data_IF_888559068917
#
_entry.id   IF_888559068917
#
_cell.length_a   1.000
_cell.length_b   1.000
_cell.length_c   1.000
_cell.angle_alpha   90.00
_cell.angle_beta   90.00
_cell.angle_gamma   90.00
#
_symmetry.space_group_name_H-M   'P 1'
#
loop_
_entity.id
_entity.type
_entity.pdbx_description
1 polymer ?
#
# COMPACT_ATOMS: atom_id res chain seq x y z
N UNK A 1 -4.89 -28.06 -6.47
CA UNK A 1 -4.71 -26.46 -5.80
C UNK A 1 -5.38 -27.19 -4.46
N UNK A 2 -4.50 -27.17 -2.94
CA UNK A 2 -5.01 -27.50 -1.91
C UNK A 2 -5.95 -25.83 -1.05
N UNK A 3 -6.94 -25.83 -0.64
CA UNK A 3 -7.99 -25.19 -0.16
C UNK A 3 -6.65 -24.11 1.00
N UNK A 4 -5.56 -24.75 1.32
CA UNK A 4 -4.61 -24.20 2.08
C UNK A 4 -3.72 -23.51 1.40
N UNK A 5 -3.26 -23.34 -0.17
CA UNK A 5 -2.94 -22.32 -0.58
C UNK A 5 -3.52 -21.69 -1.07
N UNK A 6 -5.45 -21.91 -1.43
CA UNK A 6 -6.42 -20.92 -1.58
C UNK A 6 -5.82 -19.77 -0.66
N UNK A 7 -6.34 -20.46 0.48
CA UNK A 7 -6.00 -19.69 1.93
C UNK A 7 -4.48 -18.35 1.93
N UNK A 8 -3.57 -19.19 1.47
CA UNK A 8 -2.13 -18.76 1.55
C UNK A 8 -2.06 -17.42 0.77
N UNK A 9 -2.61 -17.83 -0.38
CA UNK A 9 -2.60 -16.57 -1.69
C UNK A 9 -3.48 -15.53 -1.46
N UNK A 10 -4.57 -15.96 -0.84
CA UNK A 10 -5.70 -15.26 -0.69
C UNK A 10 -5.20 -13.72 0.90
N UNK A 11 -4.50 -14.55 1.30
CA UNK A 11 -4.21 -13.71 2.15
C UNK A 11 -2.57 -12.33 2.16
N UNK A 12 -2.06 -13.12 1.27
CA UNK A 12 -1.08 -12.56 1.15
C UNK A 12 -1.16 -11.35 0.32
N UNK A 13 -2.30 -11.08 -0.70
CA UNK A 13 -2.57 -10.22 -2.05
C UNK A 13 -3.59 -9.28 -1.05
N UNK A 14 -4.11 -9.24 0.05
CA UNK A 14 -5.02 -8.05 0.35
C UNK A 14 -4.20 -6.89 0.29
N UNK A 15 -4.52 -5.72 0.17
CA UNK A 15 -3.87 -4.53 0.23
C UNK A 15 -4.74 -4.44 1.56
N UNK A 16 -3.96 -4.10 2.54
CA UNK A 16 -4.22 -3.54 4.17
C UNK A 16 -5.34 -3.16 4.33
N UNK A 17 -5.49 -2.00 3.19
CA UNK A 17 -6.18 -0.77 3.55
C UNK A 17 -8.15 -1.05 2.90
N UNK A 18 -7.65 -1.51 2.28
CA UNK A 18 -9.20 -2.43 1.51
C UNK A 18 -9.78 -3.17 2.94
N UNK A 19 -8.89 -3.92 3.70
CA UNK A 19 -9.34 -4.69 4.55
C UNK A 19 -9.83 -3.93 5.77
N UNK A 20 -9.00 -2.63 6.51
CA UNK A 20 -9.42 -2.00 7.25
C UNK A 20 -10.59 -1.41 7.02
N UNK A 21 -10.62 -0.61 5.65
CA UNK A 21 -12.05 -0.29 5.06
C UNK A 21 -13.42 -1.08 5.20
N UNK A 22 -13.17 -2.24 5.10
CA UNK A 22 -14.65 -3.07 5.27
C UNK A 22 -14.71 -3.20 7.19
N UNK A 23 -13.84 -3.39 7.63
CA UNK A 23 -14.09 -3.26 8.95
C UNK A 23 -14.44 -2.04 9.48
N UNK A 24 -14.01 -1.31 9.35
CA UNK A 24 -14.40 0.46 9.78
C UNK A 24 -16.02 0.58 9.19
N UNK A 25 -16.21 0.02 8.23
CA UNK A 25 -17.58 -0.04 7.56
C UNK A 25 -18.69 -0.74 8.32
N UNK A 26 -18.49 -1.69 8.61
CA UNK A 26 -19.06 -3.13 9.38
C UNK A 26 -19.23 -2.57 10.33
N UNK A 27 -18.72 -1.55 11.38
CA UNK A 27 -18.72 -2.05 12.54
C UNK A 27 -18.68 -0.70 13.05
N UNK A 28 -18.00 0.45 12.37
CA UNK A 28 -18.15 2.12 13.14
C UNK A 28 -19.30 2.81 12.27
N UNK A 29 -19.32 3.14 10.53
CA UNK A 29 -20.17 3.61 10.46
C UNK A 29 -21.32 3.34 10.59
N UNK A 30 -22.00 2.19 10.63
CA UNK A 30 -23.41 1.71 11.10
C UNK A 30 -23.52 2.45 12.53
N UNK A 31 -23.03 2.37 13.12
CA UNK A 31 -23.03 2.93 14.76
C UNK A 31 -23.04 4.15 14.94
N UNK A 32 -22.14 5.32 13.84
CA UNK A 32 -22.40 6.31 13.64
C UNK A 32 -23.39 7.25 13.19
N UNK A 33 -23.97 6.31 12.17
CA UNK A 33 -25.33 6.67 11.23
C UNK A 33 -24.37 6.98 10.33
N UNK A 34 -23.44 6.94 9.53
CA UNK A 34 -22.83 7.22 8.31
C UNK A 34 -22.17 6.33 7.31
N UNK A 35 -23.63 5.18 7.40
CA UNK A 35 -23.79 3.76 6.08
C UNK A 35 -24.63 4.47 5.28
N UNK A 36 -24.68 5.85 4.88
CA UNK A 36 -25.20 6.42 3.85
C UNK A 36 -24.51 6.38 2.52
N UNK A 37 -25.38 6.00 1.50
CA UNK A 37 -24.21 5.58 0.20
C UNK A 37 -23.96 7.46 -0.64
N UNK A 38 -23.05 7.70 -0.88
CA UNK A 38 -22.33 9.05 -1.01
C UNK A 38 -21.50 9.43 0.15
N UNK A 39 -21.55 8.45 1.33
CA UNK A 39 -20.15 8.97 2.38
C UNK A 39 -18.86 8.74 1.93
N UNK A 40 -18.09 9.57 2.19
CA UNK A 40 -16.98 9.48 1.77
C UNK A 40 -16.01 9.82 2.92
N UNK A 41 -15.07 8.52 3.41
CA UNK A 41 -14.27 8.45 4.26
C UNK A 41 -13.32 7.97 4.19
N UNK A 42 -11.93 8.07 5.14
CA UNK A 42 -10.56 8.13 4.81
C UNK A 42 -10.24 6.92 5.73
N UNK A 43 -9.22 6.10 5.54
CA UNK A 43 -8.48 5.11 6.51
C UNK A 43 -7.12 5.58 6.46
N UNK A 44 -6.36 5.82 7.77
CA UNK A 44 -5.47 6.01 8.15
C UNK A 44 -4.50 4.77 8.85
N UNK A 45 -3.73 4.10 7.90
CA UNK A 45 -3.65 2.95 8.82
C UNK A 45 -2.04 3.16 9.34
N UNK A 46 -1.91 3.82 10.55
CA UNK A 46 -0.55 3.42 11.41
C UNK A 46 0.19 2.87 12.09
N UNK A 47 0.46 1.78 11.14
CA UNK A 47 1.46 0.84 10.85
C UNK A 47 2.53 0.99 11.67
N UNK A 48 3.87 -0.09 11.73
CA UNK A 48 4.91 -0.18 12.90
C UNK A 48 5.90 0.63 11.98
N UNK A 49 5.70 0.03 10.16
CA UNK A 49 7.02 0.76 9.34
C UNK A 49 6.19 1.70 8.77
N UNK A 50 5.25 1.67 7.78
CA UNK A 50 4.55 2.36 7.49
C UNK A 50 3.48 3.24 7.38
N UNK A 51 3.06 3.77 7.49
CA UNK A 51 1.38 4.61 7.43
C UNK A 51 1.22 4.88 6.09
N UNK A 52 -0.15 3.93 5.69
CA UNK A 52 -1.16 3.89 4.31
C UNK A 52 -2.02 5.01 4.57
N UNK A 53 -2.51 5.46 3.40
CA UNK A 53 -3.93 6.56 3.56
C UNK A 53 -4.85 6.31 1.88
N UNK A 54 -6.26 6.18 2.57
CA UNK A 54 -6.91 5.38 1.40
C UNK A 54 -8.05 6.49 1.73
N UNK A 55 -8.86 7.05 0.52
CA UNK A 55 -9.79 7.76 0.44
C UNK A 55 -11.22 6.79 0.05
N UNK A 56 -12.16 6.50 0.18
CA UNK A 56 -13.45 5.39 -0.19
C UNK A 56 -14.81 6.16 -0.18
N UNK A 57 -15.37 5.76 -0.93
CA UNK A 57 -16.94 6.41 -0.96
C UNK A 57 -18.14 4.83 -0.87
N UNK A 58 -18.66 5.13 -0.52
CA UNK A 58 -19.57 4.08 0.20
C UNK A 58 -20.60 4.33 -0.83
N UNK A 59 -20.92 3.27 -1.74
CA UNK A 59 -21.81 3.16 -2.49
C UNK A 59 -23.26 2.50 -2.33
N UNK A 60 -24.18 2.53 -3.29
CA UNK A 60 -25.21 1.85 -3.32
C UNK A 60 -24.89 0.52 -2.43
N UNK A 61 -25.51 -0.39 -2.16
CA UNK A 61 -25.71 -1.84 -1.86
C UNK A 61 -24.14 -2.26 -1.00
N UNK A 62 -23.68 -1.43 -0.25
CA UNK A 62 -22.85 -1.61 0.63
C UNK A 62 -20.97 -2.15 0.04
N UNK A 63 -20.96 -1.10 -1.06
CA UNK A 63 -19.91 -1.61 -1.92
C UNK A 63 -18.90 -0.08 -1.58
N UNK A 64 -17.49 -0.47 -1.89
CA UNK A 64 -16.53 0.67 -1.52
C UNK A 64 -16.09 1.20 -3.05
N UNK A 65 -15.80 2.29 -3.40
CA UNK A 65 -15.14 2.69 -4.44
C UNK A 65 -13.70 3.56 -3.72
N UNK A 66 -13.19 3.70 -4.56
CA UNK A 66 -11.93 4.59 -4.45
C UNK A 66 -11.84 5.93 -4.86
N UNK A 67 -11.39 6.93 -4.35
CA UNK A 67 -11.53 8.37 -4.26
C UNK A 67 -11.08 9.15 -4.93
N UNK A 68 -9.36 8.58 -3.80
CA UNK A 68 -7.94 9.51 -4.65
C UNK A 68 -7.24 8.29 -4.13
N UNK A 69 -5.61 8.27 -5.43
CA UNK A 69 -4.88 7.46 -4.91
C UNK A 69 -4.24 7.00 -3.83
N UNK A 70 -4.36 5.72 -3.49
CA UNK A 70 -2.98 5.69 -2.44
C UNK A 70 -1.57 6.45 -1.94
N UNK A 71 -2.03 7.17 -0.36
CA UNK A 71 -0.54 7.43 -0.55
C UNK A 71 -0.31 6.51 1.04
N UNK A 72 1.40 6.46 0.50
CA UNK A 72 2.25 5.74 1.68
C UNK A 72 3.46 6.43 1.92
N UNK A 73 4.15 6.04 3.41
CA UNK A 73 5.00 6.54 3.92
C UNK A 73 5.55 5.84 4.93
N UNK A 74 7.09 5.76 4.63
CA UNK A 74 7.99 5.09 6.19
C UNK A 74 7.89 6.02 7.09
N UNK A 75 6.92 6.34 8.08
CA UNK A 75 6.84 6.84 9.24
C UNK A 75 5.71 6.31 10.11
N UNK A 76 6.23 5.26 10.01
CA UNK A 76 5.33 4.40 11.51
C UNK A 76 6.24 4.57 12.52
N UNK A 77 5.45 3.69 13.65
CA UNK A 77 6.00 3.80 14.85
C UNK A 77 7.35 3.74 15.39
N UNK A 78 7.78 2.23 14.38
CA UNK A 78 9.46 2.13 14.91
C UNK A 78 10.66 3.30 14.18
N UNK A 79 9.45 4.43 13.83
CA UNK A 79 10.43 5.48 13.46
C UNK A 79 10.72 5.71 15.15
N UNK A 80 9.56 6.05 16.08
CA UNK A 80 10.10 6.59 17.20
C UNK A 80 10.95 5.34 17.81
N UNK A 81 10.72 4.55 17.54
CA UNK A 81 11.93 3.28 18.35
C UNK A 81 13.68 3.49 18.06
N UNK A 82 13.48 3.94 16.86
CA UNK A 82 14.77 4.04 16.27
C UNK A 82 15.02 5.80 17.08
N UNK A 83 14.11 6.64 17.19
CA UNK A 83 15.01 8.07 17.82
C UNK A 83 14.96 7.44 19.62
N UNK A 84 14.36 6.60 19.98
CA UNK A 84 14.66 6.43 21.58
C UNK A 84 16.26 5.42 21.62
N UNK A 85 15.99 4.77 20.44
CA UNK A 85 17.83 3.75 20.85
C UNK A 85 18.96 5.06 20.08
N UNK A 86 18.65 6.01 19.09
CA UNK A 86 19.57 7.01 18.86
C UNK A 86 19.93 7.64 20.31
N UNK A 87 18.55 8.01 21.25
CA UNK A 87 18.87 8.45 22.33
C UNK A 87 20.10 7.77 23.54
N UNK A 88 19.13 6.70 23.06
CA UNK A 88 20.56 5.58 24.46
C UNK A 88 21.70 5.46 23.82
N UNK A 89 22.07 5.27 22.36
CA UNK A 89 23.20 5.70 22.29
C UNK A 89 24.09 6.87 22.17
N UNK A 90 23.85 8.43 22.07
CA UNK A 90 23.75 9.27 22.66
C UNK A 90 24.67 9.52 24.46
N UNK A 91 23.95 8.19 25.34
CA UNK A 91 23.93 7.94 26.76
C UNK A 91 25.25 6.62 26.98
N UNK A 92 24.87 5.45 26.11
CA UNK A 92 25.37 4.92 26.19
C UNK A 92 26.77 4.52 25.67
N UNK A 93 26.82 5.22 24.27
CA UNK A 93 27.52 5.05 23.18
C UNK A 93 27.41 3.86 22.46
N UNK A 94 28.41 4.15 21.64
CA UNK A 94 28.01 3.15 19.47
C UNK A 94 28.53 1.62 20.42
N UNK A 95 29.44 1.34 21.22
CA UNK A 95 29.37 0.10 21.32
C UNK A 95 28.65 -0.97 21.92
N UNK A 96 27.79 -0.06 22.94
CA UNK A 96 26.85 -0.46 23.63
C UNK A 96 25.45 -0.69 23.17
N UNK A 97 25.15 0.00 22.17
CA UNK A 97 24.05 -0.09 21.61
C UNK A 97 24.48 -0.68 20.17
N UNK A 98 25.45 -1.11 19.37
CA UNK A 98 25.71 -2.16 18.74
C UNK A 98 26.09 -3.28 19.06
N UNK A 99 26.16 -3.74 20.23
CA UNK A 99 26.26 -4.96 20.83
C UNK A 99 24.73 -5.58 21.13
N UNK A 100 23.99 -4.71 21.68
CA UNK A 100 22.40 -4.95 21.50
C UNK A 100 21.83 -5.13 20.56
N UNK A 101 22.42 -4.85 18.95
CA UNK A 101 21.69 -5.24 18.03
C UNK A 101 22.33 -6.38 17.19
N UNK A 102 23.44 -6.39 17.63
CA UNK A 102 24.47 -7.87 16.75
C UNK A 102 24.31 -8.57 17.33
N UNK A 103 24.65 -9.02 18.64
CA UNK A 103 24.39 -9.64 20.10
C UNK A 103 23.51 -10.51 20.99
N UNK A 104 22.93 -9.06 21.01
CA UNK A 104 21.81 -9.60 22.39
C UNK A 104 20.38 -8.73 21.70
N UNK A 105 19.99 -9.04 20.84
CA UNK A 105 18.72 -8.76 19.90
C UNK A 105 17.47 -8.69 21.38
N UNK A 106 17.56 -10.21 21.61
CA UNK A 106 15.98 -10.21 22.45
C UNK A 106 15.84 -8.72 23.67
N UNK A 107 17.13 -9.00 24.08
CA UNK A 107 17.37 -7.64 25.30
C UNK A 107 16.88 -6.41 24.61
N UNK A 108 17.68 -6.00 23.68
CA UNK A 108 17.03 -4.67 22.53
C UNK A 108 15.41 -4.58 22.62
N UNK A 109 14.28 -6.14 22.45
CA UNK A 109 13.60 -5.81 21.51
C UNK A 109 12.72 -6.04 23.25
N UNK A 110 13.10 -6.58 24.39
CA UNK A 110 12.57 -6.10 25.56
C UNK A 110 12.60 -4.87 25.72
N UNK A 111 13.63 -4.44 25.68
CA UNK A 111 13.80 -2.40 26.41
C UNK A 111 13.09 -1.63 25.12
N UNK A 112 12.73 -1.85 24.07
CA UNK A 112 11.93 -1.17 23.30
C UNK A 112 10.28 -1.64 23.75
N UNK A 113 9.93 -2.70 24.07
CA UNK A 113 8.75 -3.16 24.26
C UNK A 113 8.66 -2.57 26.22
N UNK A 114 9.52 -2.15 26.75
CA UNK A 114 8.87 -1.69 28.15
C UNK A 114 8.79 0.17 27.81
N UNK A 115 9.80 0.44 27.14
CA UNK A 115 9.44 2.16 26.54
C UNK A 115 8.23 2.22 25.83
N UNK A 116 7.97 1.33 24.95
CA UNK A 116 6.41 1.10 24.16
C UNK A 116 5.29 1.58 25.43
N UNK A 117 5.52 0.14 26.38
CA UNK A 117 4.14 0.35 27.30
C UNK A 117 4.43 1.22 28.38
N UNK A 118 5.40 1.44 28.50
CA UNK A 118 5.64 2.92 29.77
C UNK A 118 5.76 4.61 29.65
N UNK A 119 5.57 4.66 28.15
CA UNK A 119 5.89 5.45 27.74
C UNK A 119 5.68 5.56 26.36
N UNK A 120 5.56 4.93 25.11
CA UNK A 120 5.88 5.53 23.78
C UNK A 120 3.79 5.83 23.55
N UNK A 121 2.94 4.11 24.12
CA UNK A 121 1.61 4.49 24.22
C UNK A 121 1.00 5.51 25.10
N UNK A 122 1.34 5.58 26.28
CA UNK A 122 0.84 6.51 27.41
C UNK A 122 1.03 8.40 27.00
N UNK A 123 2.15 8.26 26.17
CA UNK A 123 2.34 9.76 25.83
C UNK A 123 1.20 10.61 25.10
N UNK A 124 0.93 11.37 26.05
CA UNK A 124 -0.55 11.99 25.06
C UNK A 124 -0.13 13.72 24.64
N UNK A 125 1.55 13.98 24.94
CA UNK A 125 2.05 15.44 24.59
C UNK A 125 1.51 16.45 25.89
N UNK A 126 0.79 16.52 26.66
CA UNK A 126 0.04 17.38 27.63
C UNK A 126 1.55 17.26 28.88
N UNK A 127 1.81 18.65 28.97
CA UNK A 127 3.22 19.09 29.68
C UNK A 127 2.84 18.55 30.95
N UNK A 128 1.36 18.95 31.40
CA UNK A 128 0.64 18.67 32.78
C UNK A 128 0.27 17.79 33.11
N UNK A 129 0.31 16.00 32.06
CA UNK A 129 0.06 14.61 32.38
C UNK A 129 1.47 14.11 32.53
N UNK A 130 2.40 15.08 31.75
CA UNK A 130 3.29 13.90 32.06
C UNK A 130 4.84 14.01 32.96
N UNK A 131 4.67 12.50 33.68
CA UNK A 131 5.58 12.50 34.34
C UNK A 131 7.40 12.19 33.92
N UNK A 132 8.34 12.38 34.44
CA UNK A 132 9.78 11.74 33.32
C UNK A 132 9.62 10.16 32.77
N UNK A 133 9.99 9.77 31.67
CA UNK A 133 10.29 8.23 31.69
C UNK A 133 11.43 8.14 32.27
N UNK A 134 11.41 7.16 33.23
CA UNK A 134 12.78 6.28 33.64
C UNK A 134 12.72 5.15 33.20
N UNK A 135 14.52 4.62 33.02
CA UNK A 135 14.81 3.08 32.14
C UNK A 135 15.94 3.13 33.45
N UNK A 136 15.54 1.70 34.15
CA UNK A 136 16.67 1.18 34.81
C UNK A 136 17.69 0.28 34.27
N UNK A 137 18.84 0.53 34.01
CA UNK A 137 19.75 -0.29 32.85
C UNK A 137 19.84 -1.48 33.48
N UNK A 138 20.13 -1.25 34.75
CA UNK A 138 20.23 -2.81 35.60
C UNK A 138 19.11 -3.60 35.72
N UNK A 139 17.70 -3.25 35.78
CA UNK A 139 16.83 -3.96 35.33
C UNK A 139 16.39 -4.77 34.12
N UNK A 140 16.63 -3.64 33.03
CA UNK A 140 16.06 -3.86 32.16
C UNK A 140 17.18 -4.04 30.81
N UNK A 141 18.04 -3.80 30.88
CA UNK A 141 19.27 -4.41 29.68
C UNK A 141 20.57 -4.32 29.91
N UNK A 142 21.06 -5.22 31.19
CA UNK A 142 22.36 -5.22 32.38
C UNK A 142 22.99 -5.30 31.29
N UNK A 143 23.21 -6.46 30.57
CA UNK A 143 24.26 -6.55 29.34
C UNK A 143 25.19 -5.18 28.61
N UNK A 144 24.43 -4.56 29.03
CA UNK A 144 24.74 -2.76 28.31
C UNK A 144 26.05 -2.47 28.93
N UNK A 145 26.22 -2.63 30.55
CA UNK A 145 26.59 -2.03 31.56
C UNK A 145 28.46 -2.39 31.03
N UNK A 146 28.60 -3.74 30.53
CA UNK A 146 29.87 -4.39 30.11
C UNK A 146 30.28 -3.07 28.56
N UNK A 147 29.85 -3.12 27.66
CA UNK A 147 30.03 -2.23 26.39
C UNK A 147 30.22 -0.69 26.67
N UNK A 148 30.13 0.07 27.92
CA UNK A 148 30.21 1.38 28.27
C UNK A 148 31.52 1.50 28.31
N UNK A 149 31.63 3.04 28.18
CA UNK A 149 33.36 3.78 28.95
C UNK A 149 33.19 3.71 30.20
N UNK A 150 34.11 4.06 31.05
CA UNK A 150 34.69 4.30 32.23
C UNK A 150 33.75 5.45 32.34
N UNK A 151 34.18 6.50 31.49
CA UNK A 151 33.65 7.99 32.16
C UNK A 151 32.02 7.71 32.00
N UNK A 152 31.18 7.13 31.39
CA UNK A 152 29.93 6.47 31.24
C UNK A 152 29.31 5.58 32.43
N UNK A 153 30.24 5.00 32.50
CA UNK A 153 29.90 4.08 33.94
C UNK A 153 30.18 5.02 35.21
N UNK A 154 31.08 5.55 35.09
CA UNK A 154 31.03 6.32 36.66
C UNK A 154 29.99 7.40 36.78
N UNK A 155 29.49 7.73 35.77
CA UNK A 155 28.37 8.87 35.48
C UNK A 155 26.77 8.19 36.13
N UNK A 156 27.16 6.50 35.30
CA UNK A 156 25.52 6.13 35.50
C UNK A 156 25.46 5.44 36.93
N UNK A 157 26.41 5.03 37.64
CA UNK A 157 26.80 4.65 39.26
C UNK A 157 26.29 5.37 39.85
N UNK A 158 26.75 6.87 39.63
CA UNK A 158 26.28 8.07 40.46
C UNK A 158 24.68 7.96 40.46
N UNK A 159 23.57 7.73 39.11
CA UNK A 159 22.61 7.68 39.25
C UNK A 159 22.22 6.60 39.33
N UNK A 160 22.35 5.68 39.67
CA UNK A 160 21.79 3.96 39.72
C UNK A 160 21.45 3.36 38.59
N UNK A 161 22.09 3.34 37.72
CA UNK A 161 21.98 3.29 36.71
C UNK A 161 20.53 3.65 35.99
N UNK A 162 19.92 4.55 36.36
CA UNK A 162 18.41 4.79 36.19
C UNK A 162 19.24 6.40 35.14
N UNK A 163 18.38 5.65 33.63
CA UNK A 163 18.25 7.41 32.46
C UNK A 163 16.79 7.95 32.66
N UNK A 164 17.03 9.07 32.95
CA UNK A 164 15.34 10.24 32.78
C UNK A 164 15.52 11.04 31.56
N UNK A 165 14.40 10.31 30.66
CA UNK A 165 13.68 10.95 29.76
C UNK A 165 12.57 12.14 29.72
N UNK A 166 12.75 13.28 30.02
CA UNK A 166 11.92 14.49 30.08
C UNK A 166 11.21 14.75 29.02
N UNK A 167 9.95 15.67 29.23
CA UNK A 167 8.91 15.63 28.12
C UNK A 167 9.28 16.47 26.48
N UNK A 168 10.50 16.85 26.82
CA UNK A 168 10.93 17.46 25.73
C UNK A 168 11.86 16.48 24.84
N UNK A 169 12.48 15.99 25.35
CA UNK A 169 12.91 14.79 24.84
C UNK A 169 12.22 13.76 23.77
N UNK A 170 11.24 13.20 25.06
CA UNK A 170 10.07 12.44 24.43
C UNK A 170 9.55 12.80 22.79
N UNK A 171 8.99 13.93 23.22
CA UNK A 171 7.85 14.87 22.13
C UNK A 171 8.89 14.87 21.26
N UNK A 172 10.34 15.38 21.18
CA UNK A 172 11.37 15.00 19.80
C UNK A 172 11.24 14.39 19.12
N UNK A 173 11.13 12.64 19.71
CA UNK A 173 11.21 11.79 19.20
C UNK A 173 9.89 11.10 17.88
N UNK A 174 8.62 12.13 18.67
CA UNK A 174 6.79 11.95 18.13
C UNK A 174 7.27 12.97 16.96
N UNK A 175 7.22 14.21 17.38
CA UNK A 175 7.12 15.23 16.30
C UNK A 175 7.61 15.20 14.93
N UNK A 176 8.67 14.59 14.44
CA UNK A 176 9.32 14.36 13.13
C UNK A 176 8.37 13.32 12.30
N UNK A 177 7.43 12.53 13.26
CA UNK A 177 7.21 11.38 12.80
C UNK A 177 5.87 11.59 12.45
N UNK A 178 5.09 12.43 13.47
CA UNK A 178 3.80 12.71 13.62
C UNK A 178 3.29 14.48 12.41
N UNK A 179 4.35 15.09 12.44
CA UNK A 179 4.29 16.07 11.09
C UNK A 179 4.21 15.43 9.87
N UNK A 180 5.07 14.28 9.61
CA UNK A 180 4.89 13.85 8.40
C UNK A 180 3.73 13.14 8.00
N UNK A 181 3.01 12.37 9.02
CA UNK A 181 1.76 11.61 8.89
C UNK A 181 0.53 13.28 9.05
N UNK A 182 0.90 13.79 9.45
CA UNK A 182 -0.63 15.32 9.33
C UNK A 182 -0.23 15.91 7.96
N UNK A 183 1.26 15.88 7.34
CA UNK A 183 1.40 16.47 6.20
C UNK A 183 0.98 15.53 4.90
N UNK A 184 1.09 14.02 5.39
CA UNK A 184 0.27 13.38 4.14
C UNK A 184 -1.42 13.40 4.48
N UNK A 185 -2.03 13.09 5.40
CA UNK A 185 -3.68 13.44 5.98
C UNK A 185 -4.26 14.63 5.06
N UNK A 186 -3.47 15.77 5.52
CA UNK A 186 -3.52 17.18 4.44
C UNK A 186 -3.26 17.32 3.32
N UNK A 187 -2.69 16.21 2.59
CA UNK A 187 -2.70 15.94 0.94
C UNK A 187 -3.36 15.42 0.04
N UNK A 188 -3.85 13.95 1.21
CA UNK A 188 -4.88 13.10 0.54
C UNK A 188 -6.17 14.03 0.95
N UNK A 189 -6.40 14.95 2.00
CA UNK A 189 -7.89 15.55 2.02
C UNK A 189 -7.45 16.54 0.97
N UNK A 190 -6.53 17.35 0.66
CA UNK A 190 -6.67 18.05 -0.55
C UNK A 190 -6.76 17.96 -2.09
N UNK A 191 -6.44 16.59 -2.03
CA UNK A 191 -6.75 15.71 -3.37
C UNK A 191 -7.76 15.37 -3.79
N UNK A 192 -8.99 15.11 -2.79
CA UNK A 192 -10.11 15.07 -2.87
C UNK A 192 -10.82 15.86 -3.29
N UNK A 193 -11.94 15.89 -4.40
CA UNK A 193 -12.92 16.87 -4.90
C UNK A 193 -13.96 17.12 -3.58
N UNK A 194 -14.06 15.72 -2.73
CA UNK A 194 -15.50 15.29 -1.98
C UNK A 194 -15.28 15.64 -0.56
N UNK A 195 -15.87 16.26 -0.17
CA UNK A 195 -16.12 16.12 1.63
C UNK A 195 -15.77 14.92 2.28
N UNK A 196 -14.52 14.64 3.01
CA UNK A 196 -14.48 14.04 3.97
C UNK A 196 -15.02 13.22 5.38
N UNK A 197 -16.01 12.80 5.34
CA UNK A 197 -17.53 12.55 6.28
C UNK A 197 -16.59 11.94 7.76
N UNK A 198 -15.45 10.77 7.41
CA UNK A 198 -15.32 10.24 8.47
C UNK A 198 -13.33 10.19 8.36
N UNK A 199 -12.71 9.46 9.19
CA UNK A 199 -11.93 9.32 9.39
C UNK A 199 -11.06 8.23 10.38
N UNK A 200 -10.55 6.68 9.97
CA UNK A 200 -10.33 5.95 10.99
C UNK A 200 -8.97 5.74 10.65
N UNK A 201 -8.93 5.65 11.91
CA UNK A 201 -7.23 5.38 12.44
C UNK A 201 -7.04 3.85 12.91
N UNK A 202 -6.24 3.13 12.13
CA UNK A 202 -6.29 1.62 12.52
C UNK A 202 -4.88 1.50 12.74
N UNK A 203 -4.20 0.28 12.52
CA UNK A 203 -3.02 -0.08 12.72
C UNK A 203 -2.31 -0.25 14.52
N UNK A 204 -1.35 -0.61 14.59
CA UNK A 204 -0.80 -0.63 16.05
C UNK A 204 -0.54 1.12 16.41
N UNK A 205 -0.16 1.70 15.69
CA UNK A 205 0.71 3.39 15.87
C UNK A 205 -0.89 4.46 16.33
N UNK A 206 -1.44 4.12 15.81
CA UNK A 206 -3.03 4.51 16.06
C UNK A 206 -3.41 4.28 17.54
N UNK A 207 -3.03 3.56 18.47
CA UNK A 207 -3.44 3.69 19.61
C UNK A 207 -2.47 4.51 20.28
N UNK A 208 -1.65 5.41 19.93
CA UNK A 208 -0.65 6.77 20.44
C UNK A 208 -1.34 7.91 21.06
N UNK A 209 -1.84 7.86 21.79
CA UNK A 209 -2.47 9.40 22.79
C UNK A 209 -2.00 10.36 22.02
N UNK A 210 -0.84 11.07 21.19
CA UNK A 210 -0.55 11.85 21.28
C UNK A 210 -0.36 11.87 19.76
N UNK A 211 -0.35 11.12 18.84
CA UNK A 211 -1.20 10.85 17.28
C UNK A 211 -2.26 11.23 17.39
N UNK A 212 -3.06 10.49 18.33
CA UNK A 212 -4.52 10.96 18.26
C UNK A 212 -4.93 12.53 18.61
N UNK A 213 -4.36 13.11 19.42
CA UNK A 213 -4.77 14.47 19.68
C UNK A 213 -4.17 15.30 18.93
N UNK A 214 -3.13 15.46 18.05
CA UNK A 214 -2.63 16.02 17.09
C UNK A 214 -3.66 16.02 16.10
N UNK A 215 -3.60 14.67 15.52
CA UNK A 215 -5.04 14.56 14.30
C UNK A 215 -5.93 14.65 14.90
N UNK A 216 -7.02 14.75 15.79
CA UNK A 216 -7.74 15.71 16.28
C UNK A 216 -7.76 17.04 15.74
N UNK A 217 -7.09 17.58 16.67
CA UNK A 217 -6.70 18.69 16.81
C UNK A 217 -6.59 19.64 15.58
N UNK A 218 -5.79 18.97 14.31
CA UNK A 218 -5.70 19.88 13.19
C UNK A 218 -6.86 19.16 12.18
N UNK A 219 -7.24 18.10 12.12
CA UNK A 219 -8.57 18.06 11.02
C UNK A 219 -10.10 17.78 11.94
N UNK A 220 -10.44 18.55 12.69
CA UNK A 220 -11.70 17.71 13.82
C UNK A 220 -12.62 18.78 12.51
N UNK A 221 -12.06 20.34 12.29
CA UNK A 221 -12.92 21.01 11.69
C UNK A 221 -13.36 20.77 10.13
N UNK A 222 -12.39 20.25 9.08
CA UNK A 222 -12.07 19.65 7.96
C UNK A 222 -13.03 18.27 7.79
N UNK A 223 -12.89 17.26 8.98
CA UNK A 223 -13.10 15.63 9.26
C UNK A 223 -14.41 16.18 10.44
N UNK A 224 -15.31 15.79 10.53
CA UNK A 224 -16.34 15.31 11.66
C UNK A 224 -16.22 14.68 12.58
N UNK A 225 -15.58 13.25 12.39
CA UNK A 225 -15.59 11.92 12.74
C UNK A 225 -14.40 11.27 12.92
N UNK A 226 -13.59 11.78 13.81
CA UNK A 226 -12.07 11.31 13.45
C UNK A 226 -12.10 9.83 14.55
N UNK A 227 -12.21 8.75 14.53
CA UNK A 227 -12.26 7.73 14.99
C UNK A 227 -11.36 6.57 14.84
N UNK A 228 -10.99 5.93 16.16
CA UNK A 228 -10.14 4.89 16.40
C UNK A 228 -10.76 3.68 16.64
N UNK A 229 -11.15 2.64 15.52
CA UNK A 229 -11.67 1.56 15.97
C UNK A 229 -11.46 0.67 17.59
N UNK A 230 -12.72 0.09 18.29
CA UNK A 230 -12.02 -0.70 19.05
C UNK A 230 -11.17 -1.43 19.36
N UNK A 231 -10.38 -2.05 18.08
CA UNK A 231 -9.58 -2.75 18.45
C UNK A 231 -8.52 -2.50 16.60
N UNK A 232 -7.82 -1.53 16.72
CA UNK A 232 -7.45 -0.85 15.66
C UNK A 232 -5.98 -1.86 15.24
N UNK A 233 -5.49 -2.22 15.99
CA UNK A 233 -4.01 -3.13 15.69
C UNK A 233 -5.24 -4.84 14.53
N UNK A 234 -5.94 -4.85 14.75
CA UNK A 234 -6.92 -6.38 14.56
C UNK A 234 -7.78 -5.73 12.91
N UNK A 235 -7.73 -4.34 13.09
CA UNK A 235 -8.70 -4.16 12.27
C UNK A 235 -8.56 -4.98 10.67
N UNK A 236 -7.32 -5.14 10.07
CA UNK A 236 -6.95 -5.71 9.20
C UNK A 236 -7.30 -7.32 8.93
N UNK A 237 -6.87 -7.68 9.90
CA UNK A 237 -7.10 -9.12 9.85
C UNK A 237 -8.77 -9.34 10.12
N UNK A 238 -9.20 -8.85 10.65
CA UNK A 238 -11.02 -8.74 11.32
C UNK A 238 -11.51 -8.38 9.54
N UNK A 239 -10.81 -7.27 8.76
CA UNK A 239 -11.91 -6.97 8.11
C UNK A 239 -11.73 -7.72 6.76
N UNK A 240 -10.43 -8.78 6.90
CA UNK A 240 -10.44 -9.78 5.39
C UNK A 240 -11.28 -10.72 5.90
N UNK A 241 -11.46 -11.52 7.34
CA UNK A 241 -12.05 -12.35 7.38
C UNK A 241 -13.50 -12.00 7.32
N UNK A 242 -14.09 -11.12 7.23
CA UNK A 242 -15.45 -10.32 7.02
C UNK A 242 -15.41 -10.26 5.20
N UNK A 243 -14.18 -10.13 4.69
CA UNK A 243 -14.62 -10.13 3.49
C UNK A 243 -14.84 -11.21 2.78
N UNK A 244 -14.05 -12.18 3.25
CA UNK A 244 -13.82 -13.66 2.99
C UNK A 244 -15.39 -14.02 3.56
N UNK A 245 -16.10 -14.34 4.47
CA UNK A 245 -17.30 -14.15 4.72
C UNK A 245 -18.36 -13.86 4.12
N UNK A 246 -18.25 -12.95 3.25
CA UNK A 246 -18.98 -12.13 2.39
C UNK A 246 -19.11 -12.14 1.17
N UNK A 247 -17.81 -13.04 0.45
CA UNK A 247 -17.39 -14.29 -0.44
C UNK A 247 -18.13 -15.70 -0.48
N UNK A 248 -18.13 -16.11 0.70
CA UNK A 248 -18.67 -17.31 1.22
C UNK A 248 -20.47 -17.32 0.77
N UNK A 249 -21.13 -16.13 1.97
CA UNK A 249 -22.46 -15.86 1.64
C UNK A 249 -22.81 -15.57 0.38
N UNK A 250 -22.25 -14.93 -0.79
CA UNK A 250 -22.28 -14.61 -2.32
C UNK A 250 -22.60 -15.59 -3.25
N UNK A 251 -22.05 -17.08 -2.85
CA UNK A 251 -21.95 -18.21 -3.23
C UNK A 251 -22.60 -19.56 -3.18
N UNK A 252 -23.80 -19.76 -2.97
CA UNK A 252 -24.18 -20.45 -2.72
C UNK A 252 -24.38 -21.65 -3.74
N UNK A 253 -23.78 -21.53 -5.38
CA UNK A 253 -24.02 -22.03 -6.38
C UNK A 253 -23.00 -21.53 -7.01
N UNK A 254 -21.56 -22.38 -7.75
CA UNK A 254 -20.55 -21.98 -7.82
C UNK A 254 -20.37 -22.17 -9.97
N UNK A 255 -21.56 -21.79 -9.84
CA UNK A 255 -21.47 -21.54 -11.84
C UNK A 255 -21.89 -20.23 -11.99
N UNK A 256 -21.83 -19.51 -11.35
CA UNK A 256 -22.81 -17.87 -11.55
C UNK A 256 -21.69 -17.05 -10.69
N UNK A 257 -20.06 -16.56 -11.50
CA UNK A 257 -18.82 -16.08 -10.96
C UNK A 257 -19.65 -14.84 -11.14
N UNK A 258 -20.59 -14.37 -12.07
CA UNK A 258 -20.84 -12.82 -12.16
C UNK A 258 -22.20 -12.22 -11.36
N UNK A 259 -22.53 -13.30 -10.43
CA UNK A 259 -23.35 -12.81 -9.52
C UNK A 259 -22.92 -12.02 -8.16
N UNK A 260 -21.14 -12.56 -7.94
CA UNK A 260 -20.98 -12.08 -6.21
C UNK A 260 -20.89 -10.65 -6.88
N UNK A 261 -21.70 -9.87 -5.59
CA UNK A 261 -21.80 -8.44 -5.14
C UNK A 261 -20.48 -8.48 -4.34
N UNK A 262 -19.62 -7.55 -4.94
CA UNK A 262 -18.20 -7.69 -3.83
C UNK A 262 -18.27 -6.29 -3.08
N UNK A 263 -17.85 -6.26 -2.14
CA UNK A 263 -17.57 -5.24 -1.34
C UNK A 263 -16.58 -4.09 -2.47
N UNK A 264 -15.49 -4.15 -2.51
CA UNK A 264 -15.03 -3.43 -3.50
C UNK A 264 -15.30 -3.34 -4.68
N UNK A 265 -16.00 -2.39 -5.82
CA UNK A 265 -16.46 -2.27 -6.82
C UNK A 265 -15.70 -1.86 -7.66
N UNK A 266 -14.91 -0.33 -7.75
CA UNK A 266 -14.12 0.13 -8.12
C UNK A 266 -12.44 0.59 -7.62
N UNK A 267 -11.76 0.47 -8.41
CA UNK A 267 -9.64 1.24 -7.72
C UNK A 267 -9.56 1.90 -8.66
N UNK A 268 -8.69 2.29 -8.14
CA UNK A 268 -8.02 3.45 -9.47
C UNK A 268 -6.55 3.12 -9.61
N UNK A 269 -6.48 2.84 -11.08
CA UNK A 269 -4.94 2.88 -11.23
C UNK A 269 -3.51 3.17 -11.10
N UNK A 270 -2.77 2.79 -10.49
CA UNK A 270 -1.15 3.43 -9.94
C UNK A 270 -0.56 3.65 -10.58
N UNK A 271 -0.35 2.59 -12.01
CA UNK A 271 0.30 2.61 -13.38
C UNK A 271 -0.65 2.76 -14.66
N UNK A 272 0.11 3.76 -15.63
CA UNK A 272 -0.52 3.64 -17.08
C UNK A 272 0.10 1.86 -17.31
N UNK A 273 -0.83 1.50 -18.27
CA UNK A 273 -0.40 0.13 -18.75
C UNK A 273 -0.60 0.16 -20.33
N UNK A 274 0.14 -0.76 -20.78
CA UNK A 274 -0.07 -0.50 -22.41
C UNK A 274 0.85 -1.66 -23.07
N UNK A 275 0.73 -1.86 -24.15
CA UNK A 275 1.65 -2.80 -25.12
C UNK A 275 2.71 -2.34 -26.00
N UNK A 276 4.17 -3.28 -25.51
CA UNK A 276 4.79 -2.63 -26.90
C UNK A 276 3.94 -3.04 -28.44
N UNK A 277 4.24 -1.69 -29.14
CA UNK A 277 3.89 -2.01 -30.68
C UNK A 277 4.68 -1.99 -31.75
N UNK A 278 4.98 -2.12 -32.77
CA UNK A 278 5.80 -2.03 -33.88
C UNK A 278 4.98 -0.87 -34.95
N UNK A 279 5.71 -0.08 -35.05
CA UNK A 279 4.87 1.09 -36.12
C UNK A 279 5.86 1.31 -37.19
N UNK A 280 5.36 2.06 -38.35
CA UNK A 280 6.40 2.40 -39.28
C UNK A 280 6.89 3.58 -38.65
N UNK A 281 8.59 3.90 -38.86
CA UNK A 281 8.98 5.11 -38.23
C UNK A 281 8.70 6.78 -38.54
N UNK A 282 8.38 7.23 -38.29
CA UNK A 282 7.96 8.66 -38.50
C UNK A 282 9.50 9.80 -38.15
N UNK A 283 9.46 10.39 -39.26
CA UNK A 283 10.19 11.67 -38.68
C UNK A 283 10.68 12.82 -37.92
N UNK A 284 9.20 12.51 -36.58
CA UNK A 284 8.93 12.85 -35.03
C UNK A 284 9.69 11.77 -34.50
N UNK A 285 10.32 10.66 -34.76
CA UNK A 285 10.66 9.51 -33.85
C UNK A 285 12.04 10.28 -33.95
N UNK A 286 12.64 9.34 -33.08
CA UNK A 286 14.15 9.41 -32.58
C UNK A 286 14.93 8.30 -33.95
N UNK A 287 15.85 9.19 -34.25
CA UNK A 287 16.63 8.43 -35.10
C UNK A 287 17.07 7.02 -34.64
N UNK A 288 17.97 7.37 -33.58
CA UNK A 288 18.41 6.22 -32.82
C UNK A 288 17.11 5.06 -32.54
N UNK A 289 16.03 5.12 -32.98
CA UNK A 289 15.06 4.02 -32.85
C UNK A 289 14.46 3.67 -33.80
N UNK A 290 15.12 4.02 -34.83
CA UNK A 290 14.99 3.36 -36.38
C UNK A 290 15.93 2.33 -36.53
N UNK A 291 14.80 1.07 -36.58
CA UNK A 291 14.97 -0.64 -37.02
C UNK A 291 15.64 -0.42 -38.69
N UNK A 292 16.68 -1.44 -38.99
CA UNK A 292 17.00 -1.90 -40.53
C UNK A 292 15.82 -1.77 -41.29
N UNK A 293 14.65 -2.17 -40.85
CA UNK A 293 13.26 -2.51 -41.70
C UNK A 293 12.73 -1.19 -41.57
N UNK A 294 13.05 -0.08 -41.28
CA UNK A 294 12.00 1.22 -41.13
C UNK A 294 11.13 1.18 -40.18
N UNK A 295 11.38 0.62 -39.16
CA UNK A 295 10.36 0.48 -38.13
C UNK A 295 10.57 1.09 -36.62
N UNK A 296 9.82 1.31 -35.89
CA UNK A 296 10.18 1.28 -34.60
C UNK A 296 9.20 1.05 -33.39
N UNK A 297 9.73 0.56 -32.15
CA UNK A 297 8.93 0.00 -31.13
C UNK A 297 8.63 1.48 -30.44
N UNK A 298 7.58 1.13 -29.89
CA UNK A 298 6.57 2.29 -29.11
C UNK A 298 5.58 1.67 -28.20
N UNK A 299 5.67 2.35 -26.94
CA UNK A 299 4.40 2.25 -25.93
C UNK A 299 3.21 2.55 -26.37
N UNK A 300 1.73 1.59 -26.58
CA UNK A 300 0.54 2.18 -26.71
C UNK A 300 -0.30 1.70 -25.87
N UNK A 301 -0.49 2.99 -24.82
CA UNK A 301 -1.49 3.01 -23.29
C UNK A 301 -2.69 2.14 -24.17
N UNK A 302 -3.22 1.65 -23.09
CA UNK A 302 -4.33 0.95 -23.02
C UNK A 302 -5.61 1.36 -22.03
N UNK A 303 -4.25 1.32 -20.38
CA UNK A 303 -5.36 1.95 -19.53
C UNK A 303 -4.47 3.00 -18.20
N UNK A 304 -4.98 4.20 -18.37
CA UNK A 304 -4.29 5.27 -17.47
C UNK A 304 -4.26 4.94 -15.98
N UNK A 305 -2.63 5.92 -15.16
CA UNK A 305 -2.68 5.89 -14.30
C UNK A 305 -4.37 7.14 -13.76
N UNK A 306 -4.49 6.51 -12.87
CA UNK A 306 -5.73 7.82 -12.26
C UNK A 306 -7.30 7.16 -12.45
N UNK A 307 -7.01 6.24 -13.79
CA UNK A 307 -8.32 5.94 -14.70
C UNK A 307 -9.26 4.91 -13.56
N UNK A 308 -10.37 5.32 -12.51
CA UNK A 308 -11.31 4.56 -11.91
C UNK A 308 -11.59 3.46 -12.72
N UNK A 309 -11.20 2.04 -12.33
CA UNK A 309 -11.64 0.97 -12.92
C UNK A 309 -12.59 -0.02 -12.48
N UNK A 310 -13.40 -1.08 -12.93
CA UNK A 310 -14.70 -1.77 -12.67
C UNK A 310 -13.44 -3.40 -12.42
N UNK A 311 -14.18 -3.89 -11.07
CA UNK A 311 -13.53 -5.40 -11.04
C UNK A 311 -13.92 -5.87 -12.32
N UNK A 312 -13.08 -6.54 -13.18
CA UNK A 312 -12.90 -7.48 -14.62
C UNK A 312 -13.31 -6.60 -15.39
N UNK A 313 -12.58 -5.21 -15.66
CA UNK A 313 -13.29 -3.95 -16.78
C UNK A 313 -12.05 -4.61 -17.53
N UNK A 314 -12.49 -4.61 -18.68
CA UNK A 314 -11.24 -4.88 -20.11
C UNK A 314 -10.98 -3.99 -21.08
N UNK A 315 -9.89 -3.44 -21.13
CA UNK A 315 -9.22 -2.64 -21.87
C UNK A 315 -8.84 -3.45 -23.31
N UNK A 316 -9.24 -2.93 -24.74
CA UNK A 316 -9.73 -4.04 -25.88
C UNK A 316 -8.28 -2.91 -27.14
N UNK A 317 -7.63 -3.55 -27.39
CA UNK A 317 -7.04 -2.99 -28.81
C UNK A 317 -7.00 -4.06 -29.68
N UNK A 318 -7.03 -3.29 -30.94
CA UNK A 318 -6.97 -4.45 -32.56
C UNK A 318 -5.69 -4.30 -32.59
N UNK A 319 -4.95 -5.08 -33.56
CA UNK A 319 -3.78 -5.71 -33.37
C UNK A 319 -3.84 -6.73 -34.65
N UNK A 320 -3.00 -6.41 -35.46
CA UNK A 320 -2.66 -7.26 -36.78
C UNK A 320 -0.88 -7.54 -37.03
N UNK A 321 -0.64 -8.84 -37.59
CA UNK A 321 0.23 -9.13 -38.04
C UNK A 321 1.42 -7.82 -38.56
N UNK A 322 2.84 -8.04 -38.05
CA UNK A 322 3.55 -6.82 -38.27
C UNK A 322 3.93 -7.09 -39.98
N UNK A 323 3.73 -8.44 -41.10
CA UNK A 323 4.26 -8.94 -42.09
C UNK A 323 3.05 -10.05 -42.04
N UNK A 324 3.33 -10.63 -43.15
CA UNK A 324 2.47 -11.32 -43.79
C UNK A 324 2.72 -12.44 -43.42
N UNK A 325 3.73 -12.87 -43.60
CA UNK A 325 4.48 -14.79 -43.05
C UNK A 325 3.92 -14.93 -41.82
N UNK A 326 3.82 -13.56 -40.77
CA UNK A 326 4.47 -13.53 -39.59
C UNK A 326 3.27 -15.09 -38.70
N UNK A 327 3.67 -15.67 -38.28
CA UNK A 327 3.05 -16.91 -37.71
C UNK A 327 2.85 -17.07 -35.67
N UNK A 328 3.18 -16.02 -35.56
CA UNK A 328 3.43 -16.41 -33.97
C UNK A 328 3.35 -14.61 -33.70
N UNK A 329 2.96 -13.97 -32.96
CA UNK A 329 2.65 -12.54 -32.18
C UNK A 329 3.27 -12.89 -30.68
N UNK A 330 4.02 -12.36 -30.00
CA UNK A 330 4.54 -11.85 -28.97
C UNK A 330 4.20 -10.40 -28.51
N UNK A 331 3.21 -10.21 -27.73
CA UNK A 331 2.75 -9.50 -26.78
C UNK A 331 3.43 -8.80 -26.01
N UNK A 332 4.51 -7.67 -25.51
CA UNK A 332 4.82 -7.47 -24.79
C UNK A 332 4.42 -6.69 -23.49
N UNK A 333 4.11 -6.97 -22.33
CA UNK A 333 2.96 -5.49 -21.35
C UNK A 333 4.09 -5.06 -20.57
N UNK A 334 3.71 -3.59 -20.87
CA UNK A 334 4.71 -2.26 -20.04
C UNK A 334 3.82 -1.93 -19.00
N UNK A 335 4.56 -1.48 -18.21
CA UNK A 335 3.79 -0.25 -17.08
C UNK A 335 4.73 0.92 -16.67
N UNK A 336 4.14 1.76 -16.34
CA UNK A 336 4.97 3.11 -15.91
C UNK A 336 3.96 4.34 -14.59
N UNK A 337 5.14 4.03 -13.91
CA UNK A 337 4.33 5.04 -13.30
C UNK A 337 3.74 6.64 -13.70
N UNK A 338 4.44 7.23 -14.96
CA UNK A 338 4.16 8.06 -15.53
C UNK A 338 2.46 8.57 -16.04
N UNK A 339 1.84 9.42 -16.30
CA UNK A 339 0.21 9.27 -16.79
C UNK A 339 0.36 9.37 -18.37
N UNK A 340 1.76 9.24 -19.26
CA UNK A 340 1.58 9.04 -20.32
C UNK A 340 3.31 8.84 -20.97
N UNK A 341 3.06 7.64 -21.71
CA UNK A 341 4.50 7.34 -22.39
C UNK A 341 4.30 7.47 -23.72
N UNK A 342 5.37 7.27 -24.52
CA UNK A 342 5.48 7.00 -25.88
C UNK A 342 6.33 5.61 -26.01
N UNK A 343 7.58 5.57 -25.34
CA UNK A 343 8.45 4.42 -25.97
C UNK A 343 8.40 3.61 -24.79
N UNK A 344 8.70 2.07 -25.21
CA UNK A 344 9.06 1.50 -23.89
C UNK A 344 10.46 1.33 -23.31
N UNK A 345 11.40 2.20 -23.79
CA UNK A 345 12.33 2.24 -23.11
C UNK A 345 12.99 3.73 -22.26
N UNK A 346 11.44 4.32 -22.08
CA UNK A 346 11.59 5.28 -21.41
C UNK A 346 11.59 4.87 -20.19
N UNK A 347 12.63 6.36 -19.01
CA UNK A 347 12.50 6.21 -17.65
C UNK A 347 11.13 5.87 -17.12
N UNK A 348 11.35 4.95 -16.16
CA UNK A 348 10.19 4.74 -15.47
C UNK A 348 9.31 3.78 -15.75
N UNK A 349 9.94 2.61 -16.75
CA UNK A 349 9.03 1.92 -17.88
C UNK A 349 9.37 0.14 -17.31
N UNK A 350 8.60 -0.68 -16.83
CA UNK A 350 8.84 -1.31 -16.74
C UNK A 350 7.95 -2.59 -17.58
N UNK A 351 8.53 -3.75 -17.76
CA UNK A 351 7.80 -4.77 -18.33
C UNK A 351 7.61 -5.49 -17.26
N UNK A 352 5.80 -6.02 -17.20
CA UNK A 352 5.05 -6.87 -16.38
C UNK A 352 4.46 -7.95 -17.07
N UNK A 353 4.92 -8.44 -17.95
CA UNK A 353 5.60 -9.53 -18.88
C UNK A 353 5.17 -9.62 -20.12
N UNK A 354 4.88 -10.84 -20.53
CA UNK A 354 4.03 -11.22 -22.08
C UNK A 354 3.80 -12.49 -22.41
N UNK A 355 2.84 -11.95 -23.79
CA UNK A 355 1.68 -12.96 -23.71
C UNK A 355 2.32 -13.76 -25.44
N UNK A 356 2.54 -14.94 -25.72
CA UNK A 356 2.65 -15.21 -27.18
C UNK A 356 1.51 -16.40 -27.36
N UNK A 357 1.40 -16.21 -28.82
CA UNK A 357 0.24 -15.95 -29.24
C UNK A 357 0.46 -17.22 -30.52
N UNK A 358 0.19 -18.17 -31.18
CA UNK A 358 0.07 -18.42 -32.75
C UNK A 358 -0.64 -18.05 -33.19
N UNK A 359 -0.51 -17.97 -34.84
CA UNK A 359 -1.59 -17.51 -35.73
C UNK A 359 -1.00 -18.10 -37.30
N UNK A 360 -1.53 -19.24 -37.45
CA UNK A 360 -0.94 -20.50 -38.23
C UNK A 360 -1.88 -20.29 -39.75
N UNK A 361 -2.82 -19.50 -39.99
CA UNK A 361 -3.27 -18.93 -41.03
C UNK A 361 -2.70 -18.06 -42.05
N UNK A 362 -1.48 -17.96 -41.82
CA UNK A 362 -0.11 -17.37 -42.73
C UNK A 362 -0.96 -16.80 -44.22
N UNK A 363 -1.70 -17.45 -44.99
CA UNK A 363 -2.35 -17.82 -46.39
C UNK A 363 -3.41 -15.96 -46.67
N UNK A 364 -3.58 -16.10 -45.05
CA UNK A 364 -4.64 -14.60 -45.04
C UNK A 364 -3.22 -13.52 -45.05
N UNK A 365 -2.08 -13.38 -45.03
CA UNK A 365 -1.48 -12.42 -44.83
C UNK A 365 -1.71 -11.26 -43.81
N UNK A 366 -1.77 -10.19 -43.91
CA UNK A 366 -1.73 -8.90 -42.37
C UNK A 366 -3.57 -9.21 -42.45
N UNK A 367 -3.90 -9.21 -43.13
CA UNK A 367 -5.76 -9.23 -42.75
C UNK A 367 -5.94 -10.30 -41.58
N UNK A 368 -5.58 -10.66 -40.78
CA UNK A 368 -5.45 -11.54 -39.11
C UNK A 368 -5.81 -10.72 -38.15
N UNK A 369 -7.36 -10.62 -37.95
CA UNK A 369 -7.49 -9.26 -36.77
C UNK A 369 -7.31 -10.30 -35.01
N UNK A 370 -6.68 -9.78 -34.33
CA UNK A 370 -6.10 -10.03 -32.98
C UNK A 370 -6.78 -9.04 -32.33
N UNK A 371 -7.55 -9.35 -31.22
CA UNK A 371 -8.25 -8.48 -30.50
C UNK A 371 -7.63 -8.87 -28.90
N UNK A 372 -5.94 -7.69 -28.68
CA UNK A 372 -5.25 -8.42 -27.44
C UNK A 372 -6.78 -7.00 -26.08
N UNK A 373 -6.57 -7.82 -25.01
CA UNK A 373 -7.42 -7.44 -24.11
C UNK A 373 -6.44 -7.30 -22.73
N UNK A 374 -6.18 -6.55 -21.74
CA UNK A 374 -6.39 -6.38 -20.67
C UNK A 374 -7.41 -6.23 -19.44
N UNK A 375 -7.40 -6.73 -18.60
CA UNK A 375 -8.64 -7.41 -18.33
C UNK A 375 -8.40 -6.81 -16.29
N UNK A 376 -8.94 -5.86 -15.50
CA UNK A 376 -8.44 -5.85 -14.80
C UNK A 376 -9.08 -6.49 -13.64
N UNK A 377 -8.53 -7.35 -13.36
CA UNK A 377 -9.02 -8.34 -12.51
C UNK A 377 -8.85 -7.74 -10.69
N UNK A 378 -9.26 -8.85 -9.70
CA UNK A 378 -9.34 -8.44 -8.05
C UNK A 378 -8.53 -8.61 -7.98
N UNK A 379 -6.96 -9.75 -7.88
CA UNK A 379 -5.97 -9.43 -7.72
C UNK A 379 -5.13 -9.64 -8.95
N UNK A 380 -5.26 -10.07 -9.56
CA UNK A 380 -4.19 -10.01 -11.44
C UNK A 380 -4.84 -9.29 -12.43
N UNK A 381 -3.98 -9.50 -13.56
CA UNK A 381 -4.39 -8.21 -14.71
C UNK A 381 -4.14 -9.31 -15.57
N UNK A 382 -5.38 -10.13 -15.88
CA UNK A 382 -5.11 -10.85 -16.91
C UNK A 382 -5.12 -10.49 -18.26
N UNK A 383 -4.50 -10.80 -19.43
CA UNK A 383 -4.36 -10.70 -20.62
C UNK A 383 -4.56 -11.31 -21.50
N UNK A 384 -5.40 -10.93 -22.17
CA UNK A 384 -6.38 -11.93 -23.56
C UNK A 384 -5.71 -11.61 -24.98
N UNK A 385 -5.88 -12.58 -25.72
CA UNK A 385 -6.05 -12.14 -26.96
C UNK A 385 -6.40 -13.54 -28.22
N UNK A 386 -7.33 -12.74 -28.79
CA UNK A 386 -9.04 -13.74 -29.42
C UNK A 386 -8.04 -13.37 -30.38
N UNK A 387 -7.80 -14.25 -31.69
CA UNK A 387 -8.12 -14.19 -33.21
C UNK A 387 -9.65 -13.97 -33.75
N UNK A 388 -10.14 -12.97 -33.98
CA UNK A 388 -11.64 -12.56 -34.62
C UNK A 388 -11.86 -13.60 -35.86
N UNK A 389 -11.19 -14.38 -36.11
CA UNK A 389 -11.20 -15.17 -37.61
C UNK A 389 -11.29 -16.75 -37.26
N UNK A 390 -10.63 -16.87 -36.62
CA UNK A 390 -10.57 -18.46 -36.13
C UNK A 390 -11.19 -18.69 -34.81
N UNK A 391 -11.34 -17.49 -33.79
CA UNK A 391 -12.04 -17.60 -32.40
C UNK A 391 -10.74 -17.99 -31.48
N UNK A 392 -9.60 -18.38 -32.02
CA UNK A 392 -8.62 -19.17 -31.07
C UNK A 392 -7.92 -17.96 -29.97
N UNK A 393 -8.26 -18.22 -28.83
CA UNK A 393 -8.71 -17.70 -27.17
C UNK A 393 -6.95 -17.97 -26.31
N UNK A 394 -6.66 -16.73 -26.13
CA UNK A 394 -4.60 -17.51 -25.52
C UNK A 394 -4.83 -16.16 -24.44
N UNK A 395 -4.79 -16.56 -23.02
CA UNK A 395 -4.31 -16.04 -21.89
C UNK A 395 -3.70 -16.00 -21.42
N UNK A 396 -3.06 -15.14 -20.09
CA UNK A 396 -2.29 -14.95 -19.01
C UNK A 396 -2.43 -14.49 -17.81
N UNK A 397 -2.44 -15.06 -17.28
CA UNK A 397 -2.48 -14.08 -15.62
C UNK A 397 -0.87 -13.09 -15.27
N UNK A 398 -1.06 -11.80 -15.33
CA UNK A 398 0.28 -11.14 -14.89
C UNK A 398 -0.48 -10.65 -13.56
N UNK A 399 0.61 -10.90 -12.54
CA UNK A 399 1.04 -10.19 -10.72
C UNK A 399 1.69 -9.56 -11.26
N UNK A 400 1.75 -8.20 -10.57
CA UNK A 400 2.47 -7.30 -9.79
C UNK A 400 2.86 -7.36 -8.60
N UNK A 401 4.44 -7.57 -8.70
CA UNK A 401 5.65 -7.50 -7.83
C UNK A 401 5.27 -6.46 -7.17
N UNK A 402 4.23 -6.29 -6.18
CA UNK A 402 4.57 -4.86 -5.65
C UNK A 402 4.82 -5.19 -4.44
#
# INVERSE_FOLDING_TARGET
MSHHEIFHSIIYIFFTAEAAAIYCMGNNLKVNNLDTPGTTFMIVDCGGGTVDLTTRKLLENKQLSEVTERAGDFCGSTFIDREFLNALRKILGDRAINSLRDNHYGQMQYMIQEFCLNAKLLFTGDRSEFSSYEIDIEDVVPVVMQYVTEEVEEKLEEADWLIEFGYDYIKSMFDPIVERIITMIQTQLGNSRETCSAMFLVGGFSQSKYLQKIIKQKFQRQVKNILVPLHPIAAISRGAALYGLSMVNSAPNLDRMNSLKFVINERKLKYTYGIRVCCEWKKEDLIKRKRPNGRTYKFRGMAQRGTSVKVNQEFTLNITPEHAAQDTITFHIYYTTKYSAQYCDEDEMEELGSLIISLPDIHLGKNRLVLFGLTFGRMEITATAKNKLNGQNYQTSLKLDI
#
